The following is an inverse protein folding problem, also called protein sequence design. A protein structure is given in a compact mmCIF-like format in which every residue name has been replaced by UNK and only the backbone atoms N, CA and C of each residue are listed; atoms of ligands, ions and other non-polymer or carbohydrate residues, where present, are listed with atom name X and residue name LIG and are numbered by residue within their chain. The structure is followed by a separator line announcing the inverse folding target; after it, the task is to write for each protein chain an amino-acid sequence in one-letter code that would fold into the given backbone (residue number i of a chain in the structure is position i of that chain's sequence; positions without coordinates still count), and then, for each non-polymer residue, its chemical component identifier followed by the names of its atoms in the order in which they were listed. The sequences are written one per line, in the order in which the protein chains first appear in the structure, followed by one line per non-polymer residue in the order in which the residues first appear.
data_IF_128800578093
#
_entry.id   IF_128800578093
#
_cell.length_a   1.000
_cell.length_b   1.000
_cell.length_c   1.000
_cell.angle_alpha   90.00
_cell.angle_beta   90.00
_cell.angle_gamma   90.00
#
_symmetry.space_group_name_H-M   'P 1'
#
loop_
_entity.id
_entity.type
_entity.pdbx_description
1 polymer ?
#
# COMPACT_ATOMS: atom_id res chain seq x y z
N UNK A 1 -19.67 -14.31 -2.89
CA UNK A 1 -18.79 -15.54 -2.48
C UNK A 1 -18.68 -14.85 -1.25
N UNK A 2 -18.64 -15.50 -0.33
CA UNK A 2 -17.91 -15.01 1.19
C UNK A 2 -16.87 -15.71 1.37
N UNK A 3 -16.06 -14.76 1.41
CA UNK A 3 -14.60 -15.23 2.28
C UNK A 3 -14.93 -15.64 3.90
N UNK A 4 -14.69 -17.11 3.76
CA UNK A 4 -14.79 -17.16 5.50
C UNK A 4 -13.06 -16.83 5.93
N UNK A 5 -13.33 -16.16 7.09
CA UNK A 5 -11.85 -16.04 7.66
C UNK A 5 -11.65 -17.30 7.82
N UNK A 6 -10.36 -17.42 7.44
CA UNK A 6 -9.44 -18.49 8.18
C UNK A 6 -8.96 -18.72 9.57
N UNK A 7 -9.41 -19.30 10.55
CA UNK A 7 -9.23 -19.11 12.13
C UNK A 7 -8.72 -21.05 12.26
N UNK A 8 -7.64 -20.97 12.31
CA UNK A 8 -7.67 -22.08 13.17
C UNK A 8 -6.91 -21.73 15.12
N UNK A 9 -7.40 -22.71 15.74
CA UNK A 9 -7.72 -22.64 17.35
C UNK A 9 -6.65 -23.26 17.75
N UNK A 10 -5.50 -23.05 18.93
CA UNK A 10 -4.90 -23.75 19.63
C UNK A 10 -4.93 -23.63 21.03
N UNK A 11 -4.51 -24.62 22.06
CA UNK A 11 -4.76 -24.35 23.29
C UNK A 11 -3.34 -24.44 23.44
N UNK A 12 -3.31 -23.25 24.54
CA UNK A 12 -1.75 -22.82 24.83
C UNK A 12 -1.38 -24.10 26.53
N UNK A 13 -0.21 -24.11 26.80
CA UNK A 13 0.21 -24.96 27.97
C UNK A 13 -0.34 -24.08 29.29
N UNK A 14 -0.70 -23.16 29.53
CA UNK A 14 -1.55 -22.60 30.63
C UNK A 14 -3.09 -22.33 30.35
N UNK A 15 -3.70 -23.08 29.51
CA UNK A 15 -5.08 -23.46 28.93
C UNK A 15 -5.60 -22.00 28.38
N UNK A 16 -4.83 -21.07 27.85
CA UNK A 16 -5.72 -20.10 26.92
C UNK A 16 -5.50 -20.60 25.55
N UNK A 17 -6.66 -19.99 24.90
CA UNK A 17 -7.19 -19.75 23.80
C UNK A 17 -6.70 -19.41 22.90
N UNK A 18 -5.75 -19.50 22.04
CA UNK A 18 -5.17 -18.85 20.80
C UNK A 18 -6.22 -19.29 19.65
N UNK A 19 -6.37 -18.26 19.28
CA UNK A 19 -7.02 -17.88 17.98
C UNK A 19 -6.04 -17.39 17.06
N UNK A 20 -5.39 -18.42 15.74
CA UNK A 20 -4.38 -17.75 14.51
C UNK A 20 -5.54 -17.88 13.48
N UNK A 21 -5.03 -16.71 12.31
CA UNK A 21 -5.98 -16.53 11.02
C UNK A 21 -4.80 -15.44 10.49
N UNK A 22 -5.72 -15.51 8.89
CA UNK A 22 -5.61 -14.93 8.06
C UNK A 22 -6.13 -13.43 7.65
N UNK A 23 -5.24 -12.24 8.12
CA UNK A 23 -6.24 -11.08 8.29
C UNK A 23 -5.73 -10.47 7.17
N UNK A 24 -6.75 -9.92 6.09
CA UNK A 24 -6.93 -9.24 4.88
C UNK A 24 -6.63 -7.67 5.40
N UNK A 25 -5.44 -6.94 5.14
CA UNK A 25 -5.00 -5.88 4.84
C UNK A 25 -4.55 -5.09 3.93
N UNK A 26 -6.00 -3.83 3.29
CA UNK A 26 -5.84 -2.88 2.18
C UNK A 26 -4.79 -1.70 2.41
N UNK A 27 -4.23 -1.51 1.06
CA UNK A 27 -3.82 -0.69 1.16
C UNK A 27 -3.90 0.57 0.78
N UNK A 28 -4.37 1.57 1.66
CA UNK A 28 -4.74 2.41 1.65
C UNK A 28 -3.99 4.07 1.31
N UNK A 29 -2.91 3.88 0.96
CA UNK A 29 -1.77 4.73 1.01
C UNK A 29 -2.00 5.28 0.24
N UNK A 30 -1.76 7.10 0.12
CA UNK A 30 -2.44 8.07 -0.87
C UNK A 30 -0.32 8.57 -1.67
N UNK A 31 0.46 8.20 -1.23
CA UNK A 31 2.21 8.53 -1.16
C UNK A 31 2.51 7.01 -1.77
N UNK A 32 3.48 7.01 -2.29
CA UNK A 32 4.49 5.98 -2.75
C UNK A 32 5.25 6.15 -1.41
N UNK A 33 5.72 4.41 -1.20
CA UNK A 33 7.13 4.30 -0.19
C UNK A 33 8.13 3.69 -0.80
N UNK A 34 9.02 3.39 0.28
CA UNK A 34 10.77 2.77 0.12
C UNK A 34 10.20 1.45 0.75
N UNK A 35 10.97 0.60 -0.38
CA UNK A 35 11.36 -0.82 0.26
C UNK A 35 12.88 -0.60 0.50
N UNK A 36 13.56 -1.39 1.48
CA UNK A 36 14.67 -1.83 1.35
C UNK A 36 15.32 -1.92 0.18
N UNK A 37 16.58 -1.53 -0.01
CA UNK A 37 17.61 -2.16 -0.97
C UNK A 37 18.21 -3.49 -1.01
N UNK A 38 17.55 -4.61 -1.63
CA UNK A 38 18.85 -5.86 -0.78
C UNK A 38 20.10 -5.69 -1.82
N UNK A 39 20.88 -5.15 -1.22
CA UNK A 39 22.12 -5.61 -2.08
C UNK A 39 22.76 -6.22 -2.57
N UNK A 40 23.02 -7.33 -3.96
CA UNK A 40 23.22 -8.09 -4.40
C UNK A 40 24.43 -8.83 -4.26
N UNK A 41 25.20 -8.51 -3.28
CA UNK A 41 26.22 -8.04 -2.57
C UNK A 41 26.74 -9.57 -2.24
N UNK A 42 25.29 -10.16 -1.60
CA UNK A 42 25.24 -11.86 -0.69
C UNK A 42 24.73 -13.02 -1.84
N UNK A 43 24.40 -12.37 -2.94
CA UNK A 43 23.68 -13.49 -4.07
C UNK A 43 24.46 -14.24 -4.89
N UNK A 44 25.71 -13.81 -5.23
CA UNK A 44 26.94 -14.65 -5.73
C UNK A 44 27.99 -15.23 -5.31
N UNK A 45 27.71 -15.89 -3.84
CA UNK A 45 28.60 -17.20 -3.53
C UNK A 45 27.97 -18.54 -3.81
N UNK A 46 28.52 -19.11 -4.66
CA UNK A 46 27.76 -20.39 -4.74
C UNK A 46 28.16 -21.28 -4.00
N UNK A 47 27.69 -22.09 -3.49
CA UNK A 47 28.28 -22.82 -2.31
C UNK A 47 29.16 -23.85 -3.00
N UNK A 48 30.79 -24.01 -2.21
CA UNK A 48 32.07 -24.51 -2.64
C UNK A 48 31.89 -26.26 -2.98
N UNK A 49 30.69 -26.50 -3.91
CA UNK A 49 30.59 -27.64 -4.45
C UNK A 49 31.89 -28.56 -5.45
N UNK A 50 32.33 -29.42 -4.68
CA UNK A 50 33.33 -29.96 -5.77
C UNK A 50 33.03 -30.10 -6.84
N UNK A 51 34.16 -30.99 -7.45
CA UNK A 51 34.17 -31.69 -8.91
C UNK A 51 33.98 -31.40 -10.40
N UNK A 52 35.17 -30.14 -10.45
CA UNK A 52 35.74 -30.40 -11.67
C UNK A 52 34.82 -30.89 -13.04
N UNK A 53 35.00 -29.68 -13.59
CA UNK A 53 34.43 -29.80 -14.90
C UNK A 53 35.81 -29.66 -16.02
N UNK A 54 36.88 -31.37 -16.00
CA UNK A 54 37.66 -31.02 -17.28
C UNK A 54 37.56 -32.44 -17.81
N UNK A 55 36.54 -32.14 -18.71
CA UNK A 55 36.29 -33.09 -19.85
C UNK A 55 37.90 -33.11 -20.74
N UNK A 56 38.69 -34.08 -19.76
CA UNK A 56 40.24 -34.19 -20.54
C UNK A 56 40.25 -34.95 -21.06
N UNK A 57 40.80 -35.40 -22.87
CA UNK A 57 40.65 -36.40 -23.22
C UNK A 57 42.25 -36.86 -23.01
N UNK A 58 42.49 -38.37 -22.72
CA UNK A 58 43.63 -39.03 -22.41
C UNK A 58 42.64 -41.12 -21.99
N UNK A 59 42.66 -41.52 -23.03
CA UNK A 59 42.49 -42.87 -22.39
C UNK A 59 43.26 -44.17 -23.36
N UNK A 60 44.50 -44.51 -23.00
CA UNK A 60 45.44 -44.92 -23.69
C UNK A 60 45.51 -46.96 -22.72
N UNK A 61 46.20 -47.54 -23.42
CA UNK A 61 46.19 -49.01 -22.98
C UNK A 61 45.12 -50.25 -22.53
N UNK A 62 45.11 -51.26 -23.11
CA UNK A 62 45.10 -52.41 -22.71
C UNK A 62 43.35 -52.88 -22.48
N UNK A 63 42.93 -54.27 -23.17
CA UNK A 63 42.19 -55.25 -22.94
C UNK A 63 42.94 -56.36 -22.76
N UNK A 64 42.44 -57.41 -23.11
CA UNK A 64 40.59 -57.52 -23.52
C UNK A 64 40.11 -59.25 -23.00
N UNK A 65 39.31 -60.13 -23.82
CA UNK A 65 38.26 -59.81 -24.67
C UNK A 65 36.95 -60.00 -24.27
N UNK A 66 35.80 -60.07 -25.18
CA UNK A 66 34.37 -60.40 -24.50
C UNK A 66 33.16 -60.16 -25.29
N UNK A 67 33.39 -60.95 -26.70
CA UNK A 67 32.15 -61.61 -27.66
C UNK A 67 30.84 -60.19 -27.90
N UNK A 68 30.04 -60.68 -29.24
CA UNK A 68 28.74 -60.32 -29.98
C UNK A 68 28.72 -59.15 -30.01
N UNK A 69 29.11 -58.76 -31.72
CA UNK A 69 28.43 -57.88 -32.51
C UNK A 69 27.27 -57.33 -32.05
N UNK A 70 27.01 -56.16 -33.27
CA UNK A 70 25.82 -55.45 -33.28
C UNK A 70 26.01 -53.93 -34.38
N UNK A 71 26.09 -54.66 -35.56
CA UNK A 71 26.22 -53.16 -36.63
C UNK A 71 24.75 -52.08 -36.79
N UNK A 72 25.21 -50.85 -36.96
CA UNK A 72 24.80 -49.81 -38.04
C UNK A 72 25.05 -48.51 -38.11
N UNK A 73 25.19 -47.40 -38.99
CA UNK A 73 25.54 -46.79 -39.13
C UNK A 73 24.22 -45.54 -39.85
N UNK A 74 24.25 -44.25 -39.22
CA UNK A 74 23.84 -43.39 -39.85
C UNK A 74 23.24 -42.47 -41.22
N UNK A 75 22.68 -42.26 -41.57
CA UNK A 75 22.62 -41.01 -43.32
C UNK A 75 22.51 -40.11 -43.08
N UNK A 76 23.36 -39.24 -43.67
CA UNK A 76 23.56 -37.51 -44.22
C UNK A 76 22.66 -37.09 -45.26
N UNK A 77 23.04 -36.27 -46.27
CA UNK A 77 22.39 -35.82 -47.45
C UNK A 77 20.85 -34.56 -46.98
N UNK A 78 20.59 -33.67 -47.44
CA UNK A 78 21.27 -32.25 -47.83
C UNK A 78 20.31 -32.16 -49.85
N UNK A 79 20.17 -30.92 -50.16
CA UNK A 79 20.85 -29.57 -49.77
C UNK A 79 20.03 -28.84 -50.94
N UNK A 80 19.91 -27.46 -50.20
CA UNK A 80 18.81 -26.33 -51.03
C UNK A 80 17.54 -26.29 -51.46
N UNK A 81 17.91 -25.33 -52.56
CA UNK A 81 16.73 -23.58 -51.82
C UNK A 81 15.21 -23.42 -52.97
N UNK A 82 15.28 -22.09 -52.72
CA UNK A 82 15.07 -20.93 -53.35
C UNK A 82 15.27 -19.68 -53.04
N UNK A 83 15.40 -18.73 -53.56
CA UNK A 83 15.47 -17.60 -53.44
C UNK A 83 15.07 -16.05 -53.55
N UNK A 84 14.90 -14.90 -52.99
CA UNK A 84 14.89 -13.59 -53.67
C UNK A 84 14.90 -12.03 -52.55
N UNK A 85 15.54 -11.57 -52.85
CA UNK A 85 16.22 -10.11 -52.26
C UNK A 85 14.62 -8.84 -52.74
N UNK A 86 14.81 -7.83 -52.16
CA UNK A 86 15.73 -6.71 -52.90
C UNK A 86 16.83 -6.07 -51.85
N UNK A 87 17.91 -5.18 -52.22
CA UNK A 87 18.56 -4.18 -51.10
C UNK A 87 18.19 -3.48 -50.74
N UNK A 88 18.69 -3.51 -49.48
CA UNK A 88 19.29 -1.12 -49.83
C UNK A 88 20.81 -1.67 -49.18
N UNK A 89 21.44 -0.16 -49.33
CA UNK A 89 22.47 -0.32 -48.86
C UNK A 89 22.36 1.55 -47.51
N UNK A 90 23.62 0.93 -46.83
CA UNK A 90 24.00 1.98 -45.70
C UNK A 90 24.95 1.82 -44.72
N UNK A 91 25.82 1.41 -45.32
CA UNK A 91 27.65 1.96 -44.53
C UNK A 91 27.67 1.19 -43.43
N UNK A 92 29.08 2.00 -42.47
CA UNK A 92 29.61 1.19 -41.71
C UNK A 92 30.56 2.29 -40.85
N UNK A 93 29.51 2.43 -39.29
CA UNK A 93 30.56 2.70 -38.54
C UNK A 93 30.61 1.70 -37.22
N UNK A 94 31.88 1.58 -37.01
CA UNK A 94 32.75 1.34 -36.14
C UNK A 94 32.19 2.57 -34.55
N UNK A 95 31.62 1.75 -33.35
CA UNK A 95 32.14 2.69 -32.49
C UNK A 95 32.12 2.20 -31.30
N UNK A 96 32.68 2.21 -30.05
CA UNK A 96 33.42 1.52 -28.66
C UNK A 96 32.87 1.39 -27.70
N UNK A 97 32.01 0.29 -27.34
CA UNK A 97 31.76 -0.02 -26.35
C UNK A 97 32.34 -0.07 -24.82
N UNK A 98 32.91 1.57 -24.64
CA UNK A 98 33.36 2.13 -23.59
C UNK A 98 32.69 3.01 -22.80
N UNK A 99 32.04 2.86 -22.35
CA UNK A 99 31.45 3.72 -20.98
C UNK A 99 30.39 3.19 -19.88
N UNK A 100 31.07 2.29 -19.34
CA UNK A 100 30.87 1.74 -17.94
C UNK A 100 31.34 2.00 -16.83
N UNK A 101 30.51 1.78 -15.62
CA UNK A 101 31.13 2.71 -14.29
C UNK A 101 31.97 3.52 -13.46
N UNK A 102 31.15 4.73 -14.79
CA UNK A 102 31.02 6.03 -14.11
C UNK A 102 30.16 7.05 -13.48
N UNK A 103 29.05 5.99 -13.22
CA UNK A 103 27.53 6.54 -12.56
C UNK A 103 27.15 6.28 -11.12
N UNK A 104 28.09 5.34 -10.45
CA UNK A 104 27.76 4.27 -9.18
C UNK A 104 27.80 5.52 -7.95
N UNK A 105 28.05 6.93 -8.08
CA UNK A 105 27.89 7.77 -6.85
C UNK A 105 27.17 8.95 -6.88
N UNK A 106 25.74 8.76 -6.39
CA UNK A 106 24.92 9.85 -5.90
C UNK A 106 25.41 10.35 -4.56
N UNK A 107 26.04 11.18 -4.23
CA UNK A 107 26.21 11.25 -2.16
C UNK A 107 24.76 11.92 -1.57
N UNK A 108 25.02 11.04 -0.59
CA UNK A 108 24.35 11.07 0.60
C UNK A 108 24.43 12.61 1.10
N UNK A 109 23.66 13.59 1.00
CA UNK A 109 22.91 14.28 2.23
C UNK A 109 22.15 15.35 1.83
N UNK A 110 21.06 15.87 2.55
CA UNK A 110 20.58 17.87 2.94
C UNK A 110 19.79 17.65 2.23
N UNK A 111 18.78 18.42 2.83
CA UNK A 111 17.56 19.02 2.08
C UNK A 111 17.58 20.31 1.30
N UNK A 112 17.04 20.91 0.09
CA UNK A 112 16.30 21.83 0.52
C UNK A 112 14.93 22.10 -0.64
N UNK A 113 14.55 22.66 -0.72
CA UNK A 113 13.02 22.80 -1.56
C UNK A 113 13.24 23.69 -3.11
N UNK A 114 11.88 22.99 -3.78
CA UNK A 114 11.71 24.30 -4.72
C UNK A 114 12.02 24.00 -5.77
N UNK A 115 12.05 23.35 -6.64
CA UNK A 115 12.60 23.69 -7.94
C UNK A 115 11.50 23.17 -9.16
N UNK A 116 10.44 23.78 -9.65
CA UNK A 116 9.28 23.33 -10.78
C UNK A 116 10.37 23.37 -11.99
N UNK A 117 10.68 22.30 -12.51
CA UNK A 117 11.55 22.16 -13.96
C UNK A 117 10.26 21.08 -15.13
N UNK A 118 9.58 22.21 -15.64
CA UNK A 118 8.92 22.19 -16.78
C UNK A 118 9.36 20.80 -17.37
N UNK A 119 8.46 20.41 -17.85
CA UNK A 119 8.54 18.83 -18.20
C UNK A 119 9.33 18.86 -19.56
N UNK A 120 10.37 17.67 -19.50
CA UNK A 120 11.44 17.50 -20.85
C UNK A 120 10.58 16.41 -21.26
N UNK A 121 10.27 16.35 -22.77
CA UNK A 121 9.84 15.67 -23.71
C UNK A 121 10.53 14.10 -23.14
N UNK A 122 10.50 13.30 -22.52
CA UNK A 122 10.92 12.35 -22.69
C UNK A 122 11.34 11.20 -23.97
N UNK A 123 12.34 11.38 -24.60
CA UNK A 123 12.21 10.56 -26.07
C UNK A 123 12.15 9.45 -26.07
N UNK A 124 11.11 8.54 -26.96
CA UNK A 124 11.05 7.64 -26.96
C UNK A 124 12.02 6.20 -26.69
N UNK A 125 12.88 6.50 -26.88
CA UNK A 125 13.62 5.42 -26.49
C UNK A 125 14.05 5.30 -24.69
N UNK A 126 13.88 6.40 -24.14
CA UNK A 126 14.27 6.85 -22.81
C UNK A 126 12.37 6.56 -22.23
N UNK A 127 11.58 6.30 -22.80
CA UNK A 127 10.27 5.84 -22.49
C UNK A 127 10.07 4.53 -22.26
N UNK A 128 10.88 3.63 -23.41
CA UNK A 128 11.11 2.34 -23.58
C UNK A 128 12.11 2.02 -22.51
N UNK A 129 12.99 2.23 -22.20
CA UNK A 129 14.00 2.59 -21.23
C UNK A 129 13.10 1.99 -19.98
N UNK A 130 12.22 3.30 -19.73
CA UNK A 130 11.78 3.74 -18.41
C UNK A 130 10.51 2.37 -18.39
N UNK A 131 9.94 1.92 -19.40
CA UNK A 131 9.23 0.49 -19.12
C UNK A 131 9.85 -0.80 -18.87
N UNK A 132 11.12 -1.04 -19.38
CA UNK A 132 11.76 -1.93 -19.40
C UNK A 132 12.41 -1.84 -17.87
N UNK A 133 12.53 -0.96 -17.01
CA UNK A 133 12.63 -1.14 -15.67
C UNK A 133 11.79 -0.71 -14.60
N UNK A 134 10.12 -0.92 -15.35
CA UNK A 134 9.06 -0.68 -14.52
C UNK A 134 8.32 -1.73 -14.30
N UNK A 135 8.52 -2.95 -13.28
CA UNK A 135 8.31 -4.18 -12.54
C UNK A 135 6.95 -4.13 -12.27
N UNK A 136 5.60 -4.54 -12.26
CA UNK A 136 5.03 -4.42 -11.34
C UNK A 136 4.66 -6.21 -11.12
N UNK A 137 5.05 -5.71 -9.34
CA UNK A 137 5.17 -6.89 -8.60
C UNK A 137 3.49 -7.24 -8.50
N UNK A 138 2.78 -7.93 -8.03
CA UNK A 138 1.08 -8.55 -7.99
C UNK A 138 0.09 -7.10 -8.10
N UNK A 139 0.28 -6.19 -8.86
CA UNK A 139 0.05 -5.95 -9.84
C UNK A 139 0.28 -3.99 -9.21
N UNK A 140 1.31 -3.56 -8.07
CA UNK A 140 1.58 -2.87 -7.47
C UNK A 140 2.98 -2.45 -8.37
N UNK A 141 3.07 -0.98 -8.58
CA UNK A 141 4.42 -0.68 -8.71
C UNK A 141 5.55 -0.56 -8.10
N UNK A 142 6.70 -1.18 -8.85
CA UNK A 142 7.89 -1.20 -8.34
C UNK A 142 9.01 -0.92 -8.91
N UNK A 143 10.06 0.35 -8.83
CA UNK A 143 11.11 1.02 -9.27
C UNK A 143 12.42 0.23 -8.61
N UNK A 144 13.33 -0.82 -8.81
CA UNK A 144 13.60 -1.18 -8.37
C UNK A 144 15.27 -0.25 -8.24
N UNK A 145 15.88 0.98 -9.23
CA UNK A 145 16.33 1.73 -9.01
C UNK A 145 16.50 2.79 -7.82
N UNK A 146 15.33 3.05 -7.62
CA UNK A 146 14.81 4.24 -6.53
C UNK A 146 14.63 3.52 -5.53
N UNK A 147 14.03 2.09 -5.01
CA UNK A 147 13.48 1.38 -4.26
C UNK A 147 12.09 1.82 -4.39
N UNK A 148 11.61 3.01 -4.75
CA UNK A 148 10.15 3.16 -4.95
C UNK A 148 8.88 2.33 -4.90
N UNK A 149 7.78 2.05 -4.15
CA UNK A 149 7.07 1.03 -4.49
C UNK A 149 5.85 2.53 -4.23
N UNK A 150 4.44 1.69 -5.05
CA UNK A 150 3.52 2.31 -5.28
C UNK A 150 2.69 1.46 -5.29
N UNK A 151 1.50 1.01 -4.06
CA UNK A 151 0.22 0.22 -3.67
C UNK A 151 -0.71 0.11 -5.06
N UNK A 152 -1.29 -0.43 -5.31
CA UNK A 152 -2.47 -0.26 -5.80
C UNK A 152 -3.23 0.17 -4.67
N UNK A 153 -4.75 1.10 -5.01
CA UNK A 153 -5.08 1.57 -3.70
C UNK A 153 -6.41 0.68 -3.44
N UNK A 154 -6.75 0.25 -2.65
CA UNK A 154 -7.40 -0.71 -2.55
C UNK A 154 -7.38 -2.60 -2.97
N UNK A 155 -6.37 -2.59 -3.42
CA UNK A 155 -5.61 -3.28 -3.11
C UNK A 155 -5.19 -4.52 -2.06
N UNK A 156 -5.39 -6.00 -1.83
CA UNK A 156 -5.16 -6.77 -0.47
C UNK A 156 -4.21 -7.51 -0.21
N UNK A 157 -3.72 -7.10 0.77
CA UNK A 157 -2.55 -8.28 1.49
C UNK A 157 -2.70 -8.98 2.43
N UNK A 158 -2.66 -10.40 2.95
CA UNK A 158 -2.78 -11.18 3.33
C UNK A 158 -1.71 -11.43 4.77
N UNK A 159 -1.85 -11.89 6.09
CA UNK A 159 -0.84 -11.72 7.01
C UNK A 159 -1.50 -12.46 8.08
N UNK A 160 -0.49 -13.67 8.32
CA UNK A 160 -0.74 -14.61 9.67
C UNK A 160 -0.59 -13.98 10.78
N UNK A 161 -1.32 -14.00 11.73
CA UNK A 161 -1.34 -13.08 13.02
C UNK A 161 -2.57 -14.08 13.93
N UNK A 162 -2.21 -13.79 15.29
CA UNK A 162 -2.86 -14.21 16.51
C UNK A 162 -3.86 -13.21 17.04
N UNK A 163 -4.80 -13.89 18.11
CA UNK A 163 -5.55 -12.79 18.71
C UNK A 163 -4.96 -11.99 20.14
N UNK A 164 -3.05 -12.99 20.43
CA UNK A 164 -2.83 -11.59 21.19
C UNK A 164 -2.25 -10.92 20.68
N UNK A 165 -1.86 -10.60 19.09
CA UNK A 165 -1.08 -9.50 18.16
C UNK A 165 -1.72 -8.31 18.28
N UNK A 166 -1.33 -6.97 19.23
CA UNK A 166 -1.74 -5.59 19.24
C UNK A 166 -1.22 -5.13 17.45
N UNK A 167 -2.11 -4.09 17.48
CA UNK A 167 -2.19 -3.10 16.21
C UNK A 167 -0.11 -2.56 15.75
N UNK A 168 0.37 -2.38 16.63
CA UNK A 168 1.78 -2.22 16.29
C UNK A 168 2.31 -3.54 15.93
N UNK A 169 2.10 -4.74 16.47
CA UNK A 169 2.79 -5.81 16.09
C UNK A 169 2.49 -6.44 14.69
N UNK A 170 1.27 -6.11 14.48
CA UNK A 170 0.81 -6.48 13.11
C UNK A 170 1.19 -5.69 12.19
N UNK A 171 1.23 -4.41 12.20
CA UNK A 171 1.62 -3.35 11.50
C UNK A 171 2.86 -3.52 11.12
N UNK A 172 4.05 -4.00 12.19
CA UNK A 172 5.23 -4.38 11.82
C UNK A 172 5.70 -6.12 10.91
N UNK A 173 5.03 -6.82 11.44
CA UNK A 173 4.80 -7.87 9.93
C UNK A 173 4.33 -8.04 9.19
N UNK A 174 3.42 -6.71 8.68
CA UNK A 174 3.00 -5.95 7.57
C UNK A 174 4.23 -5.28 6.74
N UNK A 175 5.01 -4.36 7.36
CA UNK A 175 5.80 -3.51 6.85
C UNK A 175 7.16 -4.51 6.53
N UNK A 176 7.63 -5.63 7.56
CA UNK A 176 8.23 -6.60 7.34
C UNK A 176 8.30 -7.56 6.44
N UNK A 177 7.11 -7.83 5.98
CA UNK A 177 6.78 -8.64 4.77
C UNK A 177 6.93 -8.12 3.30
N UNK A 178 6.73 -6.82 3.74
CA UNK A 178 7.78 -6.25 1.97
C UNK A 178 8.78 -5.24 2.42
N UNK A 179 9.30 -5.49 3.71
CA UNK A 179 10.87 -4.88 3.95
C UNK A 179 10.61 -3.35 3.85
N UNK A 180 9.84 -2.41 3.91
CA UNK A 180 9.55 -1.27 3.88
C UNK A 180 10.48 -0.66 4.57
N UNK A 181 10.92 0.64 4.09
CA UNK A 181 12.17 1.37 4.96
C UNK A 181 11.48 2.28 6.32
N UNK A 182 10.18 2.87 5.75
CA UNK A 182 9.97 3.64 6.57
C UNK A 182 9.56 3.23 7.62
N UNK A 183 9.10 4.09 8.74
CA UNK A 183 8.70 4.65 10.08
C UNK A 183 7.73 3.49 10.43
N UNK A 184 7.65 2.42 11.22
CA UNK A 184 6.29 1.77 11.90
C UNK A 184 5.16 2.91 11.97
N UNK A 185 5.83 4.20 12.56
CA UNK A 185 4.86 5.25 13.15
C UNK A 185 4.56 6.88 12.00
N UNK A 186 5.10 5.76 10.81
CA UNK A 186 4.36 6.72 9.16
C UNK A 186 3.21 6.48 8.96
N UNK A 187 2.65 5.14 10.01
CA UNK A 187 1.47 4.47 9.27
C UNK A 187 0.88 4.33 10.63
N UNK A 188 -0.82 4.03 9.82
CA UNK A 188 -1.84 2.94 10.81
C UNK A 188 -2.38 2.47 10.18
N UNK A 189 -3.03 1.84 11.41
CA UNK A 189 -4.13 1.03 10.56
C UNK A 189 -5.91 1.08 10.97
N UNK A 190 -6.17 1.46 10.18
CA UNK A 190 -8.01 1.68 10.04
C UNK A 190 -9.16 0.91 9.62
N UNK A 191 -10.06 0.54 10.51
CA UNK A 191 -11.32 -0.19 9.64
C UNK A 191 -12.44 1.45 9.30
N UNK A 192 -12.42 0.59 8.02
CA UNK A 192 -13.62 1.30 7.08
C UNK A 192 -14.70 0.43 6.79
N UNK A 193 -15.32 1.23 7.43
CA UNK A 193 -16.71 0.74 6.82
C UNK A 193 -18.01 1.12 6.05
N UNK A 194 -18.97 0.41 5.02
CA UNK A 194 -19.39 0.12 3.95
C UNK A 194 -20.58 1.76 3.96
N UNK A 195 -21.10 2.33 5.21
CA UNK A 195 -21.36 3.29 5.70
C UNK A 195 -20.32 4.72 5.46
N UNK A 196 -19.13 4.39 5.39
CA UNK A 196 -18.68 5.56 4.74
C UNK A 196 -17.56 5.73 6.28
N UNK A 197 -17.75 4.95 7.38
CA UNK A 197 -16.95 5.65 9.04
C UNK A 197 -15.74 4.92 8.88
N UNK A 198 -14.94 5.61 9.08
CA UNK A 198 -13.75 5.43 9.32
C UNK A 198 -13.03 5.25 11.10
N UNK A 199 -12.77 4.34 11.71
CA UNK A 199 -12.05 4.18 13.03
C UNK A 199 -10.51 3.63 12.90
N UNK A 200 -9.60 4.86 13.50
CA UNK A 200 -8.21 4.46 14.04
C UNK A 200 -7.83 2.82 14.70
N UNK A 201 -7.26 2.25 14.51
CA UNK A 201 -6.90 1.08 15.30
C UNK A 201 -6.12 2.23 16.12
N UNK A 202 -5.90 1.87 18.06
CA UNK A 202 -5.26 2.36 18.53
C UNK A 202 -3.73 0.87 18.92
N UNK A 203 -2.86 1.51 19.65
CA UNK A 203 -1.66 1.16 19.96
C UNK A 203 -1.91 -0.23 21.04
N UNK A 204 -3.53 -0.24 21.33
CA UNK A 204 -3.73 -1.13 23.09
C UNK A 204 -4.51 -2.28 22.05
N UNK A 205 -5.24 -1.67 20.43
CA UNK A 205 -6.10 -2.89 20.00
C UNK A 205 -5.90 -4.19 19.43
N UNK A 206 -6.67 -5.18 19.30
CA UNK A 206 -6.02 -6.56 18.58
C UNK A 206 -6.77 -6.59 16.90
N UNK A 207 -6.12 -5.94 16.05
CA UNK A 207 -7.12 -6.32 14.58
C UNK A 207 -7.43 -7.73 14.22
N UNK A 208 -7.11 -8.94 14.75
CA UNK A 208 -7.92 -10.41 14.53
C UNK A 208 -9.22 -10.00 15.18
N UNK A 209 -9.38 -9.98 16.35
CA UNK A 209 -10.22 -9.95 16.90
C UNK A 209 -11.50 -8.83 17.12
N UNK A 210 -10.85 -7.67 16.45
CA UNK A 210 -11.88 -6.51 15.97
C UNK A 210 -12.02 -6.83 14.47
N UNK A 211 -11.61 -7.85 13.95
CA UNK A 211 -11.67 -8.34 12.77
C UNK A 211 -13.32 -9.56 13.03
N UNK A 212 -12.86 -10.73 13.69
CA UNK A 212 -14.17 -11.33 14.25
C UNK A 212 -15.28 -10.81 14.48
N UNK A 213 -15.18 -10.09 15.29
CA UNK A 213 -16.66 -9.01 15.79
C UNK A 213 -16.58 -7.91 14.95
N UNK A 214 -16.18 -7.65 13.56
CA UNK A 214 -16.91 -7.10 12.59
C UNK A 214 -17.14 -8.07 11.44
N UNK A 215 -17.08 -9.04 11.60
CA UNK A 215 -17.58 -10.40 10.75
C UNK A 215 -16.29 -10.61 9.46
N UNK A 216 -16.88 -11.49 9.08
CA UNK A 216 -16.04 -11.80 7.72
C UNK A 216 -16.05 -11.16 6.88
N UNK A 217 -17.40 -10.05 6.41
CA UNK A 217 -17.08 -9.71 5.30
C UNK A 217 -16.76 -8.71 4.96
N UNK A 218 -16.19 -8.94 3.72
CA UNK A 218 -14.96 -7.92 3.08
C UNK A 218 -16.01 -6.30 2.66
N UNK A 219 -17.73 -6.76 2.33
CA UNK A 219 -18.54 -6.17 1.41
C UNK A 219 -18.97 -4.70 2.75
N UNK A 220 -18.51 -5.29 3.97
CA UNK A 220 -19.45 -4.78 5.65
C UNK A 220 -18.43 -4.03 6.04
N UNK A 221 -16.53 -4.04 6.02
CA UNK A 221 -16.10 -3.91 7.04
C UNK A 221 -14.38 -4.30 6.13
N UNK A 222 -13.61 -3.47 6.33
CA UNK A 222 -12.30 -3.89 5.92
C UNK A 222 -11.16 -3.41 6.84
N UNK A 223 -10.20 -4.13 7.18
CA UNK A 223 -8.86 -3.12 7.86
C UNK A 223 -7.81 -2.68 6.65
N UNK A 224 -7.52 -1.24 6.93
CA UNK A 224 -7.02 -0.55 5.80
C UNK A 224 -5.63 0.01 6.77
N UNK A 225 -4.12 -0.14 5.53
CA UNK A 225 -3.22 0.70 6.32
C UNK A 225 -3.05 1.93 5.54
N UNK A 226 -3.03 3.12 5.81
CA UNK A 226 -3.07 4.64 5.53
C UNK A 226 -1.65 5.41 6.47
N UNK A 227 -1.65 6.15 5.64
CA UNK A 227 -0.28 7.31 6.50
C UNK A 227 -1.09 8.04 7.95
N UNK A 228 -0.09 8.17 8.68
CA UNK A 228 -0.79 8.36 9.99
C UNK A 228 -0.96 10.17 9.68
N UNK A 229 -0.46 10.71 8.92
CA UNK A 229 -0.96 12.63 8.82
C UNK A 229 -1.90 12.57 7.76
N UNK A 230 -2.30 11.50 6.90
CA UNK A 230 -3.70 11.33 5.90
C UNK A 230 -5.11 11.02 5.99
N UNK A 231 -4.87 10.27 7.44
CA UNK A 231 -6.30 9.18 7.84
C UNK A 231 -6.32 9.98 8.96
N UNK A 232 -7.17 10.70 8.16
CA UNK A 232 -8.57 11.10 9.47
C UNK A 232 -9.76 10.50 9.88
N UNK A 233 -10.23 10.23 10.99
CA UNK A 233 -10.97 9.80 11.39
C UNK A 233 -12.86 9.78 11.26
N UNK A 234 -13.51 9.17 10.51
CA UNK A 234 -15.02 9.57 10.32
C UNK A 234 -15.92 8.93 11.01
N UNK A 235 -16.67 10.17 11.94
CA UNK A 235 -17.71 9.18 12.57
C UNK A 235 -19.45 8.52 12.15
N UNK A 236 -19.91 7.76 12.66
CA UNK A 236 -21.21 6.77 11.81
C UNK A 236 -22.14 8.18 11.34
N UNK A 237 -21.96 9.10 12.00
CA UNK A 237 -23.22 10.82 11.90
C UNK A 237 -22.46 11.26 10.33
N UNK A 238 -20.66 11.24 10.36
CA UNK A 238 -20.46 12.21 9.57
C UNK A 238 -20.36 11.43 8.23
N UNK A 239 -20.31 10.01 8.38
CA UNK A 239 -20.05 9.07 7.15
C UNK A 239 -21.26 9.24 6.26
N UNK A 240 -22.61 9.57 6.67
CA UNK A 240 -23.48 9.64 5.89
C UNK A 240 -23.45 10.69 4.98
N UNK A 241 -22.91 11.69 5.27
CA UNK A 241 -22.63 12.72 4.35
C UNK A 241 -21.83 12.94 2.94
N UNK A 242 -20.53 11.65 3.60
CA UNK A 242 -19.68 11.86 2.98
C UNK A 242 -20.17 11.43 1.11
N UNK A 243 -21.28 11.14 1.02
CA UNK A 243 -21.79 10.59 -0.04
C UNK A 243 -22.58 11.58 -1.12
N UNK A 244 -22.47 12.97 -0.44
CA UNK A 244 -23.29 13.74 -1.03
C UNK A 244 -22.41 15.05 -2.01
N UNK A 245 -22.89 15.17 -2.88
CA UNK A 245 -21.97 16.60 -3.81
C UNK A 245 -21.36 17.85 -2.93
N UNK A 246 -20.27 18.46 -2.88
CA UNK A 246 -20.05 19.30 -2.29
C UNK A 246 -21.57 20.70 -2.15
N UNK A 247 -21.95 21.20 -3.11
CA UNK A 247 -23.43 22.24 -3.32
C UNK A 247 -24.50 21.62 -2.75
N UNK A 248 -24.33 20.09 -2.36
CA UNK A 248 -25.28 19.86 -1.63
C UNK A 248 -25.38 19.99 -0.01
N UNK A 249 -24.09 19.30 0.06
CA UNK A 249 -23.58 19.58 1.53
C UNK A 249 -23.71 21.26 1.84
N UNK A 250 -23.38 22.51 0.69
CA UNK A 250 -23.34 23.74 0.84
C UNK A 250 -24.72 23.98 1.57
N UNK A 251 -25.96 23.22 0.75
CA UNK A 251 -27.58 23.70 0.99
C UNK A 251 -27.52 23.11 2.25
N UNK A 252 -27.12 21.88 3.04
CA UNK A 252 -27.52 21.76 4.27
C UNK A 252 -27.07 22.66 5.21
N UNK A 253 -25.68 23.34 5.34
CA UNK A 253 -25.00 24.63 5.95
C UNK A 253 -25.69 25.44 6.05
N UNK A 254 -26.38 25.99 4.88
CA UNK A 254 -27.20 27.34 4.50
C UNK A 254 -28.07 26.58 5.60
N UNK A 255 -29.27 26.05 5.42
CA UNK A 255 -30.68 25.65 5.98
C UNK A 255 -30.31 25.16 7.30
N UNK A 256 -29.70 24.89 7.76
CA UNK A 256 -29.52 24.55 9.23
C UNK A 256 -29.15 26.21 10.22
N UNK A 257 -28.59 27.02 9.07
CA UNK A 257 -28.10 28.58 9.57
C UNK A 257 -29.59 29.06 9.37
N UNK A 258 -30.11 28.66 8.61
CA UNK A 258 -31.34 29.44 8.33
C UNK A 258 -32.49 29.11 9.46
N UNK A 259 -32.46 27.91 10.42
CA UNK A 259 -33.16 27.74 11.20
C UNK A 259 -32.84 27.75 12.70
N UNK A 260 -31.39 27.93 13.04
CA UNK A 260 -31.10 28.33 13.56
C UNK A 260 -30.92 30.13 14.31
N UNK A 261 -30.77 31.06 12.87
CA UNK A 261 -30.87 32.43 12.98
C UNK A 261 -32.56 32.30 13.21
N UNK A 262 -33.46 31.45 13.02
CA UNK A 262 -35.53 31.63 13.09
C UNK A 262 -35.19 31.28 15.18
N UNK A 263 -34.79 30.40 15.62
CA UNK A 263 -35.06 29.99 16.75
C UNK A 263 -34.36 30.76 17.59
N UNK A 264 -33.15 31.36 16.90
CA UNK A 264 -32.69 32.95 18.09
C UNK A 264 -33.55 33.74 17.65
N UNK A 265 -33.95 34.27 16.87
CA UNK A 265 -35.24 35.50 16.79
C UNK A 265 -35.97 35.48 17.72
N UNK A 266 -36.48 33.97 17.59
CA UNK A 266 -37.69 33.72 18.58
C UNK A 266 -37.63 33.08 19.25
N UNK A 267 -36.47 33.15 20.05
CA UNK A 267 -36.42 32.70 21.56
C UNK A 267 -35.87 34.88 21.79
N UNK A 268 -34.93 35.41 21.29
CA UNK A 268 -35.09 37.20 21.45
C UNK A 268 -36.05 37.35 21.26
N UNK A 269 -37.38 37.65 20.79
CA UNK A 269 -38.26 37.99 20.57
C UNK A 269 -39.46 37.44 22.48
N UNK A 270 -39.18 36.20 22.64
CA UNK A 270 -39.59 35.83 24.29
C UNK A 270 -39.12 36.46 25.41
N UNK A 271 -37.40 36.40 24.94
CA UNK A 271 -36.92 37.00 26.00
C UNK A 271 -37.34 38.68 26.44
N UNK A 272 -37.33 39.52 25.24
CA UNK A 272 -37.40 40.68 25.35
C UNK A 272 -39.27 41.10 26.25
N UNK A 273 -39.90 40.11 25.36
CA UNK A 273 -41.71 40.22 26.18
C UNK A 273 -41.52 39.90 27.60
N UNK A 274 -41.01 38.93 27.85
CA UNK A 274 -40.45 38.42 28.97
C UNK A 274 -40.30 39.73 30.56
N UNK A 275 -39.11 40.13 29.47
CA UNK A 275 -38.43 41.15 29.86
C UNK A 275 -38.88 42.51 30.29
N UNK A 276 -39.36 42.85 28.87
CA UNK A 276 -40.85 44.44 29.32
C UNK A 276 -41.83 43.99 30.56
N UNK A 277 -42.36 42.51 30.84
CA UNK A 277 -43.51 42.30 31.40
C UNK A 277 -42.64 42.46 32.78
N UNK A 278 -41.54 42.14 33.32
CA UNK A 278 -40.59 42.18 34.32
C UNK A 278 -40.35 43.36 34.82
N UNK A 279 -39.82 44.31 33.88
CA UNK A 279 -39.64 45.93 33.80
C UNK A 279 -40.71 46.68 34.47
N UNK A 280 -41.84 46.20 33.63
CA UNK A 280 -42.94 47.29 34.09
C UNK A 280 -43.53 46.57 35.33
N UNK A 281 -43.69 45.30 35.71
CA UNK A 281 -44.00 44.68 37.03
C UNK A 281 -43.52 46.04 38.26
N UNK A 282 -42.32 45.96 38.29
CA UNK A 282 -40.63 46.53 38.82
C UNK A 282 -41.32 47.88 38.81
N UNK A 283 -41.78 48.67 37.89
CA UNK A 283 -42.53 50.02 37.58
C UNK A 283 -43.64 50.09 38.18
N UNK A 284 -44.46 49.09 38.67
CA UNK A 284 -45.92 49.46 39.27
C UNK A 284 -46.17 49.07 40.44
N UNK A 285 -45.13 48.35 41.50
CA UNK A 285 -44.85 47.89 42.44
C UNK A 285 -45.14 49.63 43.27
N UNK A 286 -45.47 49.47 43.71
CA UNK A 286 -45.61 51.22 44.40
C UNK A 286 -44.57 51.24 45.47
N UNK A 287 -44.12 52.48 45.94
CA UNK A 287 -43.30 53.01 46.63
C UNK A 287 -43.94 52.76 48.40
N UNK A 288 -43.68 51.37 48.58
CA UNK A 288 -43.76 50.92 50.13
C UNK A 288 -43.93 52.54 51.01
N UNK A 289 -45.32 52.75 52.45
CA UNK A 289 -45.51 53.65 52.22
C UNK A 289 -44.59 53.89 53.42
N UNK A 290 -44.02 55.60 53.33
CA UNK A 290 -42.87 56.15 54.11
C UNK A 290 -43.79 56.06 55.72
N UNK A 291 -43.00 54.62 56.48
CA UNK A 291 -44.01 54.64 58.04
C UNK A 291 -43.10 56.14 58.53
N UNK A 292 -44.13 56.62 59.06
CA UNK A 292 -44.18 57.94 60.18
C UNK A 292 -44.08 57.34 61.39
#
# INVERSE_FOLDING_TARGET
MCVFLRIDLSPQEEGELIIEGLLNIFWGLRRPIRLQMQDDHERIRPPPSSTSWHSGCNLDSQGPPGSSEGQQTPPQVEITPPENQPEDNGEMEEQTDEDSESSAQLLRTKSDAGVLRRGQRRSPSNQRKIRRHRFSINGHFYNHKTAVFTPAYGSVTNVRINSCMTTPQVLRVLLNKFKIENSPDDFALYLVHASGERVKLKRTDFPLVLRIIQGPCEQVCKVFLMEEDLGEEVTYDVAQYIKFEMPVLQSFIIKLKEEEDREVQKLQRRYNYLRYIIEKQLRCLPEEAKCI
#
